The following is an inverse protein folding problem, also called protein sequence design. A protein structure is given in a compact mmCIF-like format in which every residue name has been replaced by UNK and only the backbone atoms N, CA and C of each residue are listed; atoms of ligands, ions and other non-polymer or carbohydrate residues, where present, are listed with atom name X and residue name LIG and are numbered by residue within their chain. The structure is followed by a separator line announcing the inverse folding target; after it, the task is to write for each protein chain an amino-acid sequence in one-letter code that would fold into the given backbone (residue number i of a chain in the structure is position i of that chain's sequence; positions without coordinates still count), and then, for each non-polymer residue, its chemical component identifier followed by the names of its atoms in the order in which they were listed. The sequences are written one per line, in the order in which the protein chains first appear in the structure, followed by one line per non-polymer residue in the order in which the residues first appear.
data_IF_733872788029
#
_entry.id   IF_733872788029
#
_cell.length_a   1.000
_cell.length_b   1.000
_cell.length_c   1.000
_cell.angle_alpha   90.00
_cell.angle_beta   90.00
_cell.angle_gamma   90.00
#
_symmetry.space_group_name_H-M   'P 1'
#
loop_
_entity.id
_entity.type
_entity.pdbx_description
1 polymer ?
#
# COMPACT_ATOMS: atom_id res chain seq x y z
N UNK A 1 -87.42 -1.55 -28.47
CA UNK A 1 -87.59 -1.10 -27.46
C UNK A 1 -87.10 -1.69 -25.71
N UNK A 2 -85.25 -1.09 -26.19
CA UNK A 2 -84.68 -0.48 -24.97
C UNK A 2 -85.31 -0.33 -23.67
N UNK A 3 -84.11 -1.51 -23.19
CA UNK A 3 -83.53 -1.57 -22.07
C UNK A 3 -83.12 -0.10 -21.77
N UNK A 4 -83.66 0.74 -20.34
CA UNK A 4 -83.20 1.74 -19.81
C UNK A 4 -81.25 1.59 -19.21
N UNK A 5 -81.24 2.19 -19.49
CA UNK A 5 -79.07 2.74 -19.03
C UNK A 5 -79.30 3.30 -17.61
N UNK A 6 -79.32 2.99 -16.42
CA UNK A 6 -79.30 4.15 -15.63
C UNK A 6 -77.73 4.47 -15.41
N UNK A 7 -77.49 5.85 -15.71
CA UNK A 7 -76.73 7.02 -15.99
C UNK A 7 -76.72 7.22 -14.60
N UNK A 8 -75.60 7.23 -14.02
CA UNK A 8 -75.28 7.58 -12.26
C UNK A 8 -74.84 9.31 -12.32
N UNK A 9 -75.65 9.49 -11.70
CA UNK A 9 -76.16 11.13 -11.65
C UNK A 9 -74.68 11.62 -10.65
N UNK A 10 -73.28 12.18 -11.52
CA UNK A 10 -72.37 12.75 -10.99
C UNK A 10 -72.60 13.66 -9.62
N UNK A 11 -73.20 13.34 -8.48
CA UNK A 11 -72.97 14.47 -7.47
C UNK A 11 -72.72 15.62 -7.58
N UNK A 12 -72.66 16.76 -7.39
CA UNK A 12 -72.04 17.67 -7.17
C UNK A 12 -71.21 18.26 -6.14
N UNK A 13 -69.82 17.94 -6.14
CA UNK A 13 -68.70 18.47 -4.78
C UNK A 13 -69.21 19.28 -4.01
N UNK A 14 -69.89 19.53 -2.86
CA UNK A 14 -70.14 21.26 -2.41
C UNK A 14 -69.04 21.75 -1.86
N UNK A 15 -68.63 22.95 -1.92
CA UNK A 15 -67.08 24.01 -1.41
C UNK A 15 -66.62 23.59 -0.15
N UNK A 16 -67.13 23.19 0.64
CA UNK A 16 -66.97 22.82 2.10
C UNK A 16 -66.17 21.06 1.68
N UNK A 17 -66.72 20.46 1.24
CA UNK A 17 -66.03 19.38 0.97
C UNK A 17 -64.62 19.53 -0.02
N UNK A 18 -64.84 20.03 -0.91
CA UNK A 18 -63.59 20.42 -1.20
C UNK A 18 -62.46 21.27 -0.54
N UNK A 19 -63.19 22.20 0.16
CA UNK A 19 -62.02 22.53 1.39
C UNK A 19 -61.93 21.79 2.24
N UNK A 20 -62.03 20.79 2.65
CA UNK A 20 -61.78 19.70 3.86
C UNK A 20 -60.55 18.54 2.96
N UNK A 21 -60.93 18.51 1.82
CA UNK A 21 -60.24 17.49 0.98
C UNK A 21 -58.70 18.32 0.46
N UNK A 22 -58.74 19.66 0.44
CA UNK A 22 -57.61 20.37 -0.03
C UNK A 22 -56.86 20.43 1.36
N UNK A 23 -57.68 21.03 2.31
CA UNK A 23 -56.94 20.84 3.65
C UNK A 23 -56.12 19.43 4.37
N UNK A 24 -57.17 18.15 4.03
CA UNK A 24 -56.52 17.11 4.18
C UNK A 24 -55.08 16.44 3.36
N UNK A 25 -55.35 17.23 2.56
CA UNK A 25 -54.63 17.26 0.90
C UNK A 25 -52.88 17.70 1.17
N UNK A 26 -52.85 19.00 1.56
CA UNK A 26 -51.86 19.89 2.15
C UNK A 26 -51.15 19.43 3.39
N UNK A 27 -51.76 18.88 4.21
CA UNK A 27 -50.99 17.92 5.71
C UNK A 27 -50.56 16.60 5.04
N UNK A 28 -51.46 16.07 4.34
CA UNK A 28 -50.58 14.80 3.52
C UNK A 28 -49.25 14.48 3.04
N UNK A 29 -49.44 15.90 1.89
CA UNK A 29 -48.30 16.08 1.35
C UNK A 29 -47.27 16.78 2.08
N UNK A 30 -47.53 17.26 3.25
CA UNK A 30 -46.40 18.46 3.79
C UNK A 30 -45.64 17.14 4.88
N UNK A 31 -46.46 16.74 5.00
CA UNK A 31 -45.66 14.95 5.66
C UNK A 31 -44.85 14.13 4.91
N UNK A 32 -45.50 14.36 3.56
CA UNK A 32 -44.89 12.83 2.82
C UNK A 32 -43.08 13.57 2.06
N UNK A 33 -43.40 15.34 1.90
CA UNK A 33 -42.34 15.86 1.99
C UNK A 33 -41.48 16.23 2.66
N UNK A 34 -41.69 15.67 4.04
CA UNK A 34 -40.70 15.99 5.31
C UNK A 34 -40.26 14.73 5.52
N UNK A 35 -41.05 13.28 5.05
CA UNK A 35 -40.49 12.04 4.76
C UNK A 35 -39.42 11.92 4.13
N UNK A 36 -39.71 12.11 2.69
CA UNK A 36 -38.98 11.89 1.69
C UNK A 36 -37.69 13.04 1.84
N UNK A 37 -37.81 14.32 2.31
CA UNK A 37 -36.71 14.88 3.03
C UNK A 37 -35.79 14.31 3.91
N UNK A 38 -36.01 13.57 5.05
CA UNK A 38 -35.37 12.95 6.17
C UNK A 38 -35.25 11.78 5.88
N UNK A 39 -35.48 10.47 4.78
CA UNK A 39 -35.45 9.71 4.30
C UNK A 39 -33.77 9.80 2.95
N UNK A 40 -34.07 10.90 2.15
CA UNK A 40 -33.08 10.96 1.82
C UNK A 40 -31.77 12.00 2.32
N UNK A 41 -31.86 12.57 3.23
CA UNK A 41 -30.82 12.79 4.05
C UNK A 41 -30.40 11.77 4.89
N UNK A 42 -31.17 11.35 5.63
CA UNK A 42 -30.36 9.77 6.41
C UNK A 42 -29.80 8.79 5.18
N UNK A 43 -30.11 8.56 4.00
CA UNK A 43 -29.42 7.64 2.96
C UNK A 43 -28.08 8.53 2.66
N UNK A 44 -28.19 9.95 2.33
CA UNK A 44 -27.16 10.34 1.79
C UNK A 44 -26.11 10.23 3.11
N UNK A 45 -26.03 10.18 4.42
CA UNK A 45 -25.48 9.87 5.73
C UNK A 45 -25.32 8.50 5.78
N UNK A 46 -25.79 7.62 5.69
CA UNK A 46 -25.33 5.96 5.75
C UNK A 46 -24.66 5.87 4.35
N UNK A 47 -24.59 6.23 3.24
CA UNK A 47 -24.01 5.99 2.26
C UNK A 47 -22.63 6.61 2.11
N UNK A 48 -22.22 7.83 2.59
CA UNK A 48 -21.00 8.50 2.85
C UNK A 48 -20.44 7.93 4.01
N UNK A 49 -21.06 7.42 5.25
CA UNK A 49 -20.80 6.85 6.52
C UNK A 49 -19.91 5.73 6.24
N UNK A 50 -21.13 4.55 5.15
CA UNK A 50 -20.22 3.13 4.55
C UNK A 50 -19.27 3.67 3.55
N UNK A 51 -19.06 4.54 2.62
CA UNK A 51 -18.18 4.68 1.73
C UNK A 51 -16.83 5.17 2.66
N UNK A 52 -17.11 5.95 3.32
CA UNK A 52 -15.22 6.08 4.39
C UNK A 52 -15.41 4.82 5.06
N UNK A 53 -16.15 4.34 6.14
CA UNK A 53 -15.96 2.82 6.65
C UNK A 53 -15.07 1.65 5.88
N UNK A 54 -15.45 1.69 4.58
CA UNK A 54 -15.23 0.54 3.60
C UNK A 54 -13.50 1.16 3.10
N UNK A 55 -13.94 2.50 3.07
CA UNK A 55 -12.36 2.90 2.68
C UNK A 55 -10.96 2.93 3.86
N UNK A 56 -11.67 3.15 5.21
CA UNK A 56 -11.06 2.98 6.53
C UNK A 56 -10.30 0.97 6.53
N UNK A 57 -11.59 0.16 5.95
CA UNK A 57 -10.87 -0.97 6.22
C UNK A 57 -9.97 -1.48 5.21
N UNK A 58 -10.02 -1.00 3.73
CA UNK A 58 -9.29 -0.94 2.78
C UNK A 58 -7.98 -0.62 3.57
N UNK A 59 -7.68 0.54 3.48
CA UNK A 59 -6.48 1.55 4.31
C UNK A 59 -5.77 0.22 5.22
N UNK A 60 -6.78 0.20 6.11
CA UNK A 60 -5.98 -1.04 7.29
C UNK A 60 -5.91 -1.98 6.74
N UNK A 61 -6.17 -2.95 5.93
CA UNK A 61 -6.06 -3.71 5.75
C UNK A 61 -4.80 -4.35 4.46
N UNK A 62 -4.98 -3.41 3.71
CA UNK A 62 -3.54 -2.71 2.67
C UNK A 62 -2.24 -2.49 3.73
N UNK A 63 -2.66 -1.67 4.60
CA UNK A 63 -0.88 -1.53 5.90
C UNK A 63 -0.76 -2.80 6.10
N UNK A 64 -1.22 -3.02 6.88
CA UNK A 64 -1.52 -4.88 7.29
C UNK A 64 -0.69 -5.68 6.86
N UNK A 65 -1.07 -6.03 5.42
CA UNK A 65 -0.72 -6.95 4.36
C UNK A 65 0.64 -6.53 3.81
N UNK A 66 0.99 -5.18 3.77
CA UNK A 66 1.66 -4.66 3.14
C UNK A 66 3.22 -5.18 4.76
N UNK A 67 2.95 -4.49 5.84
CA UNK A 67 3.62 -4.81 6.62
C UNK A 67 3.91 -6.22 7.09
N UNK A 68 2.87 -7.04 7.07
CA UNK A 68 3.09 -8.29 7.52
C UNK A 68 3.63 -9.11 6.71
N UNK A 69 3.96 -8.92 5.51
CA UNK A 69 4.67 -9.93 4.26
C UNK A 69 6.22 -9.42 4.24
N UNK A 70 6.93 -8.59 5.16
CA UNK A 70 8.20 -8.24 5.10
C UNK A 70 8.74 -8.89 5.47
N UNK A 71 10.32 -9.00 4.60
CA UNK A 71 11.18 -9.47 5.19
C UNK A 71 11.72 -10.30 4.14
N UNK A 72 12.45 -11.66 4.38
CA UNK A 72 13.25 -12.57 3.80
C UNK A 72 13.09 -14.24 4.81
N UNK A 73 12.67 -15.18 3.79
CA UNK A 73 12.78 -16.85 4.10
C UNK A 73 13.86 -17.49 4.79
N UNK A 74 15.12 -16.76 4.89
CA UNK A 74 16.49 -17.06 5.06
C UNK A 74 16.39 -18.03 6.31
N UNK A 75 17.44 -18.92 5.82
CA UNK A 75 17.07 -20.73 7.13
C UNK A 75 17.87 -19.94 8.28
N UNK A 76 18.68 -18.55 8.70
CA UNK A 76 19.16 -18.52 9.22
C UNK A 76 18.55 -16.59 10.02
N UNK A 77 17.70 -16.77 9.37
CA UNK A 77 17.05 -15.22 10.03
C UNK A 77 17.42 -13.96 8.66
N UNK A 78 17.28 -12.77 8.65
CA UNK A 78 17.83 -12.02 8.13
C UNK A 78 18.25 -10.53 8.68
N UNK A 79 17.99 -10.55 10.08
CA UNK A 79 18.16 -9.56 10.68
C UNK A 79 19.50 -9.41 11.76
N UNK A 80 20.21 -10.83 11.72
CA UNK A 80 21.63 -10.54 12.28
C UNK A 80 23.10 -11.02 11.11
N UNK A 81 22.62 -10.94 10.07
CA UNK A 81 23.41 -10.91 9.17
C UNK A 81 23.91 -9.91 8.38
N UNK A 82 25.28 -9.96 7.65
CA UNK A 82 26.12 -8.61 7.22
C UNK A 82 25.51 -8.75 5.90
N UNK A 83 25.20 -7.61 5.33
CA UNK A 83 24.89 -7.38 4.26
C UNK A 83 25.22 -6.93 3.43
N UNK A 84 25.89 -7.02 1.97
CA UNK A 84 26.54 -6.66 0.76
C UNK A 84 26.36 -6.22 -0.56
N UNK A 85 26.39 -4.87 -1.30
CA UNK A 85 25.74 -4.90 -2.62
C UNK A 85 26.56 -5.68 -3.51
N UNK A 86 25.96 -6.56 -4.48
CA UNK A 86 26.50 -7.29 -5.46
C UNK A 86 25.82 -7.00 -6.69
N UNK A 87 25.11 -5.71 -6.70
CA UNK A 87 24.46 -5.26 -7.93
C UNK A 87 24.84 -4.67 -8.77
N UNK A 88 26.31 -3.87 -8.58
CA UNK A 88 26.57 -3.10 -9.25
C UNK A 88 26.39 -1.84 -9.40
N UNK A 89 24.96 -1.47 -8.77
CA UNK A 89 23.98 -0.16 -8.93
C UNK A 89 24.38 0.64 -7.77
N UNK A 90 25.56 0.55 -7.34
CA UNK A 90 25.50 1.07 -6.22
C UNK A 90 24.58 1.67 -5.20
N UNK A 91 23.55 0.41 -4.69
CA UNK A 91 22.78 0.78 -3.71
C UNK A 91 22.57 1.35 -2.85
N UNK A 92 21.81 2.58 -1.97
CA UNK A 92 22.12 3.04 -0.28
C UNK A 92 21.63 2.28 0.33
N UNK A 93 21.96 2.66 0.94
CA UNK A 93 21.17 2.22 2.79
C UNK A 93 19.76 1.66 2.71
N UNK A 94 18.73 2.18 1.81
CA UNK A 94 17.49 1.78 1.79
C UNK A 94 17.23 0.41 1.44
N UNK A 95 18.27 -0.25 0.68
CA UNK A 95 18.32 -1.62 -0.39
C UNK A 95 18.45 -2.62 0.73
N UNK A 96 19.82 -1.49 1.60
CA UNK A 96 20.83 -2.97 2.64
C UNK A 96 20.07 -2.29 3.96
N UNK A 97 20.30 -3.99 4.63
CA UNK A 97 20.29 -3.55 5.96
C UNK A 97 19.05 -4.62 6.70
N UNK A 98 19.27 -4.37 8.21
CA UNK A 98 18.86 -5.78 9.14
C UNK A 98 17.26 -5.36 9.65
N UNK A 99 16.68 -4.60 8.52
CA UNK A 99 15.10 -4.86 8.86
C UNK A 99 14.32 -4.91 7.81
N UNK A 100 13.42 -5.41 7.93
CA UNK A 100 12.31 -5.54 6.36
C UNK A 100 11.12 -4.79 6.50
N UNK A 101 11.58 -3.61 7.58
CA UNK A 101 10.45 -2.74 7.62
C UNK A 101 11.60 -1.11 7.94
N UNK A 102 11.35 0.14 7.63
CA UNK A 102 11.84 1.45 7.85
C UNK A 102 10.62 2.37 7.61
N UNK A 103 10.67 3.18 8.57
CA UNK A 103 9.25 4.32 8.47
C UNK A 103 10.49 5.94 8.39
N UNK A 104 10.04 6.75 8.35
CA UNK A 104 10.29 8.01 8.19
C UNK A 104 9.37 9.19 7.58
N UNK A 105 9.88 10.45 7.60
CA UNK A 105 9.37 11.55 7.43
C UNK A 105 9.58 11.65 5.89
N UNK A 106 8.64 11.98 4.94
CA UNK A 106 8.77 12.55 3.62
C UNK A 106 9.28 14.10 3.78
N UNK A 107 9.98 14.73 2.64
CA UNK A 107 10.59 13.89 1.80
C UNK A 107 11.68 12.62 2.02
N UNK A 108 11.76 11.65 0.87
CA UNK A 108 12.99 10.78 0.96
C UNK A 108 14.29 11.89 1.15
N UNK A 109 15.05 11.39 1.64
CA UNK A 109 16.61 11.78 1.41
C UNK A 109 16.84 12.04 0.00
N UNK A 110 18.16 12.69 -0.53
CA UNK A 110 18.49 12.36 -1.95
C UNK A 110 18.97 11.12 -2.05
N UNK A 111 18.73 10.09 -2.47
CA UNK A 111 19.08 8.63 -2.85
C UNK A 111 18.93 8.77 -4.36
N UNK A 112 20.08 7.91 -4.94
CA UNK A 112 20.89 7.79 -6.08
C UNK A 112 19.93 7.02 -6.69
N UNK A 113 19.01 6.05 -6.01
CA UNK A 113 18.63 4.79 -6.22
C UNK A 113 16.69 4.80 -6.29
N UNK A 114 16.26 5.60 -5.90
CA UNK A 114 14.64 6.13 -5.28
C UNK A 114 14.92 7.80 -5.54
N UNK A 115 14.02 8.10 -6.32
CA UNK A 115 13.66 9.40 -7.00
C UNK A 115 12.88 9.89 -5.38
N UNK A 116 13.62 11.30 -5.37
CA UNK A 116 13.15 12.27 -4.04
C UNK A 116 11.52 12.52 -4.16
N UNK A 117 11.28 12.53 -5.58
CA UNK A 117 9.86 12.75 -5.85
C UNK A 117 8.84 11.58 -6.19
N UNK A 118 9.26 10.43 -5.57
CA UNK A 118 8.88 9.02 -5.57
C UNK A 118 7.57 8.89 -6.93
N UNK A 119 8.29 8.96 -8.67
CA UNK A 119 7.23 8.34 -9.54
C UNK A 119 7.91 9.72 -10.50
N UNK A 120 6.90 9.36 -11.89
CA UNK A 120 7.44 9.97 -12.94
C UNK A 120 6.34 10.73 -13.55
N UNK A 121 7.00 12.28 -13.92
CA UNK A 121 5.85 13.23 -14.80
C UNK A 121 6.06 14.40 -13.57
N UNK A 122 6.09 14.50 -12.17
CA UNK A 122 6.52 15.68 -11.60
C UNK A 122 7.91 16.13 -11.32
N UNK A 123 7.49 17.83 -11.57
CA UNK A 123 8.61 18.63 -11.54
C UNK A 123 9.08 19.19 -9.95
N UNK A 124 8.27 18.56 -9.41
CA UNK A 124 8.54 18.69 -7.64
C UNK A 124 7.89 17.80 -7.39
N UNK A 125 7.61 17.75 -5.81
CA UNK A 125 7.41 16.60 -4.83
C UNK A 125 6.23 16.28 -5.26
N UNK A 126 6.09 15.10 -5.59
CA UNK A 126 4.69 14.25 -5.95
C UNK A 126 4.18 13.65 -4.72
N UNK A 127 4.49 13.73 -3.62
CA UNK A 127 4.05 13.51 -2.30
C UNK A 127 3.17 14.30 -1.26
N UNK A 128 2.38 14.19 -0.67
CA UNK A 128 2.00 15.40 0.50
C UNK A 128 2.92 15.68 1.66
N UNK A 129 3.31 16.77 1.61
CA UNK A 129 3.87 17.32 2.54
C UNK A 129 3.51 17.02 4.06
N UNK A 130 4.54 16.98 5.05
CA UNK A 130 4.53 16.90 6.42
C UNK A 130 4.04 15.47 6.71
N UNK A 131 4.33 14.52 5.65
CA UNK A 131 3.51 12.91 5.92
C UNK A 131 4.86 11.83 6.73
N UNK A 132 4.39 11.02 6.42
CA UNK A 132 5.22 9.54 6.58
C UNK A 132 4.88 8.56 5.56
N UNK A 133 6.38 7.90 5.25
CA UNK A 133 6.34 6.79 4.44
C UNK A 133 6.57 6.01 5.28
N UNK A 134 5.87 4.75 4.77
CA UNK A 134 6.49 3.07 5.30
C UNK A 134 7.25 1.96 4.46
N UNK A 135 8.14 1.95 4.17
CA UNK A 135 9.17 1.36 3.56
C UNK A 135 8.85 -0.61 3.57
N UNK A 136 9.24 -1.16 2.60
CA UNK A 136 9.14 -2.29 3.37
C UNK A 136 10.69 -3.10 2.28
N UNK A 137 10.91 -3.97 3.03
CA UNK A 137 12.09 -5.16 1.81
C UNK A 137 11.53 -6.26 1.83
N UNK A 138 11.14 -7.09 1.12
CA UNK A 138 10.47 -7.87 1.19
C UNK A 138 10.84 -9.38 -0.31
N UNK A 139 10.72 -10.46 -0.10
CA UNK A 139 10.65 -11.48 -1.20
C UNK A 139 9.64 -10.85 -2.16
N UNK A 140 9.50 -11.64 -3.43
CA UNK A 140 8.02 -11.68 -4.06
C UNK A 140 8.36 -13.59 -4.11
N UNK A 141 8.96 -13.98 -4.30
CA UNK A 141 9.11 -15.75 -3.92
C UNK A 141 10.93 -15.71 -3.77
N UNK A 142 10.89 -16.89 -3.31
CA UNK A 142 12.01 -17.54 -3.17
C UNK A 142 12.10 -18.97 -3.92
N UNK A 143 13.65 -19.43 -3.54
CA UNK A 143 13.97 -20.75 -4.22
C UNK A 143 15.56 -21.17 -3.33
N UNK A 144 16.37 -21.84 -4.06
CA UNK A 144 17.28 -22.69 -3.37
C UNK A 144 18.39 -22.72 -4.19
N UNK A 145 19.58 -22.51 -3.55
CA UNK A 145 20.68 -23.03 -4.72
C UNK A 145 20.68 -24.56 -4.62
N UNK A 146 20.86 -25.29 -5.43
CA UNK A 146 21.32 -26.63 -6.35
C UNK A 146 22.70 -26.90 -6.27
N UNK A 147 23.37 -26.07 -6.50
CA UNK A 147 25.10 -26.29 -5.89
C UNK A 147 25.99 -25.62 -5.26
N UNK A 148 27.02 -26.00 -4.70
CA UNK A 148 27.88 -24.38 -4.08
C UNK A 148 28.06 -23.75 -4.70
N UNK A 149 28.08 -22.39 -4.86
CA UNK A 149 28.66 -21.24 -5.24
C UNK A 149 30.06 -20.89 -4.56
N UNK A 150 31.43 -21.31 -5.18
CA UNK A 150 32.58 -20.75 -4.59
C UNK A 150 32.72 -19.25 -5.26
N UNK A 151 32.01 -18.52 -5.12
CA UNK A 151 32.28 -17.03 -5.07
C UNK A 151 32.47 -16.86 -7.23
N UNK A 152 31.18 -17.73 -7.69
CA UNK A 152 30.95 -17.69 -9.05
C UNK A 152 29.98 -16.57 -9.07
N UNK A 153 30.02 -15.88 -10.61
CA UNK A 153 28.93 -15.05 -11.10
C UNK A 153 27.65 -15.99 -11.29
N UNK A 154 28.08 -17.21 -11.79
CA UNK A 154 27.10 -18.14 -12.08
C UNK A 154 26.35 -18.86 -11.07
N UNK A 155 25.02 -18.63 -10.55
CA UNK A 155 24.72 -19.19 -9.71
C UNK A 155 23.66 -20.55 -10.16
N UNK A 156 23.90 -21.46 -9.75
CA UNK A 156 22.88 -22.60 -9.88
C UNK A 156 21.60 -23.27 -8.93
N UNK A 157 20.33 -22.57 -9.01
CA UNK A 157 19.02 -22.35 -8.18
C UNK A 157 18.33 -23.92 -8.91
N UNK A 158 17.44 -24.42 -7.92
CA UNK A 158 16.25 -25.38 -7.79
C UNK A 158 15.29 -24.79 -8.91
N UNK A 159 15.26 -23.61 -8.86
CA UNK A 159 13.75 -23.22 -9.24
C UNK A 159 14.11 -21.75 -9.98
N UNK A 160 13.86 -21.49 -11.45
CA UNK A 160 13.93 -19.74 -12.07
C UNK A 160 12.96 -18.74 -11.76
N UNK A 161 11.88 -19.80 -11.21
CA UNK A 161 10.56 -18.90 -11.43
C UNK A 161 10.47 -17.40 -11.17
N UNK A 162 9.44 -16.28 -11.32
CA UNK A 162 9.92 -15.11 -10.78
C UNK A 162 11.02 -14.23 -11.09
N UNK A 163 12.03 -15.12 -11.60
CA UNK A 163 13.35 -14.43 -11.90
C UNK A 163 13.31 -13.68 -13.15
N UNK A 164 13.75 -11.87 -13.11
CA UNK A 164 13.76 -11.37 -14.52
C UNK A 164 15.38 -10.96 -14.80
N UNK A 165 15.95 -10.77 -15.68
CA UNK A 165 17.24 -10.08 -16.15
C UNK A 165 16.88 -8.92 -15.27
N UNK A 166 18.34 -8.22 -15.05
CA UNK A 166 18.51 -7.21 -14.61
C UNK A 166 17.70 -7.04 -12.87
N UNK A 167 16.59 -8.01 -12.73
CA UNK A 167 16.58 -8.17 -11.20
C UNK A 167 17.18 -8.55 -10.30
N UNK A 168 16.74 -7.54 -8.63
CA UNK A 168 17.62 -8.34 -7.39
C UNK A 168 17.47 -9.21 -6.94
N UNK A 169 18.13 -10.02 -6.95
CA UNK A 169 17.98 -11.32 -5.46
C UNK A 169 18.78 -11.16 -4.67
N UNK A 170 18.09 -11.48 -3.31
CA UNK A 170 18.42 -11.50 -2.32
C UNK A 170 19.33 -12.81 -2.07
N UNK A 171 20.44 -13.29 -1.63
CA UNK A 171 21.72 -14.60 -1.24
C UNK A 171 21.38 -14.50 -0.15
N UNK A 172 21.07 -15.37 0.77
CA UNK A 172 20.94 -15.59 2.27
C UNK A 172 22.04 -16.73 2.48
N UNK A 173 23.41 -16.75 3.67
CA UNK A 173 23.61 -17.91 4.18
C UNK A 173 23.99 -17.44 5.59
N UNK A 174 24.13 -18.49 6.14
CA UNK A 174 24.91 -18.42 8.07
C UNK A 174 25.28 -16.99 8.15
N UNK A 175 25.76 -16.07 7.97
CA UNK A 175 26.32 -14.92 7.86
C UNK A 175 26.36 -13.70 7.00
N UNK A 176 25.87 -13.66 5.90
CA UNK A 176 25.61 -12.62 4.88
C UNK A 176 24.50 -12.83 4.16
N UNK A 177 24.22 -11.68 3.78
CA UNK A 177 23.28 -11.38 2.92
C UNK A 177 23.73 -10.37 1.32
N UNK A 178 23.45 -11.30 0.45
CA UNK A 178 24.28 -10.64 -0.99
C UNK A 178 23.04 -10.24 -1.47
N UNK A 179 22.79 -8.65 -1.97
CA UNK A 179 22.05 -8.14 -2.81
C UNK A 179 22.56 -8.55 -4.15
N UNK A 180 22.22 -8.89 -4.83
CA UNK A 180 23.08 -9.29 -6.38
C UNK A 180 21.58 -8.66 -7.30
N UNK A 181 22.47 -8.74 -8.88
CA UNK A 181 21.31 -8.49 -9.79
C UNK A 181 21.59 -9.72 -10.75
N UNK A 182 20.64 -9.91 -11.83
CA UNK A 182 20.46 -10.86 -12.57
C UNK A 182 21.15 -10.42 -13.88
N UNK A 183 22.09 -10.81 -14.05
CA UNK A 183 23.03 -10.41 -15.88
C UNK A 183 21.72 -11.52 -16.92
N UNK A 184 22.11 -12.72 -16.59
CA UNK A 184 21.45 -13.75 -17.98
C UNK A 184 20.70 -14.77 -17.23
N UNK A 185 19.39 -15.59 -17.43
CA UNK A 185 19.10 -16.59 -17.05
C UNK A 185 19.35 -17.87 -18.24
N UNK A 186 19.60 -19.14 -17.50
CA UNK A 186 19.68 -20.12 -18.70
C UNK A 186 18.68 -21.09 -18.03
N UNK A 187 17.80 -21.39 -18.47
CA UNK A 187 16.38 -22.27 -18.24
C UNK A 187 17.01 -24.42 -18.75
N UNK A 188 17.56 -24.34 -19.36
CA UNK A 188 18.08 -25.40 -19.59
C UNK A 188 19.02 -25.94 -18.53
N UNK A 189 19.89 -25.56 -18.13
CA UNK A 189 20.66 -25.68 -17.32
C UNK A 189 20.13 -25.46 -15.84
N UNK A 190 18.58 -24.59 -15.62
CA UNK A 190 18.76 -23.79 -14.14
C UNK A 190 19.93 -22.97 -13.52
N UNK A 191 20.62 -22.51 -14.37
CA UNK A 191 21.51 -21.48 -13.92
C UNK A 191 21.18 -20.03 -14.40
N UNK A 192 22.17 -19.36 -13.11
CA UNK A 192 21.91 -17.22 -13.48
C UNK A 192 23.50 -17.03 -12.95
N UNK A 193 23.37 -15.73 -14.35
CA UNK A 193 24.40 -15.04 -14.48
C UNK A 193 24.15 -14.43 -13.09
N UNK A 194 25.21 -13.50 -12.57
CA UNK A 194 24.75 -12.37 -11.13
C UNK A 194 26.06 -11.21 -11.90
N UNK A 195 25.97 -10.09 -11.58
CA UNK A 195 26.33 -8.91 -12.32
C UNK A 195 27.91 -8.71 -11.67
N UNK A 196 28.16 -9.61 -10.03
CA UNK A 196 28.78 -9.83 -9.56
C UNK A 196 29.15 -11.18 -8.72
N UNK A 197 30.08 -11.81 -8.31
CA UNK A 197 30.46 -12.77 -7.39
C UNK A 197 29.93 -12.10 -5.96
N UNK A 198 29.26 -12.98 -5.24
CA UNK A 198 28.67 -13.31 -3.93
C UNK A 198 29.82 -12.96 -2.83
N UNK A 199 30.11 -12.30 -1.80
CA UNK A 199 31.01 -12.00 -1.29
C UNK A 199 31.72 -12.95 0.06
N UNK A 200 30.74 -14.47 -0.27
CA UNK A 200 30.64 -15.78 0.50
C UNK A 200 30.30 -17.00 -0.29
N UNK A 201 30.88 -18.27 0.32
CA UNK A 201 30.55 -19.46 -0.57
C UNK A 201 29.12 -19.67 0.24
N UNK A 202 28.48 -19.99 -1.11
CA UNK A 202 26.94 -20.83 -0.61
C UNK A 202 27.14 -22.34 -1.13
N UNK A 203 26.36 -23.18 -0.22
CA UNK A 203 25.60 -24.03 -0.34
C UNK A 203 24.60 -24.53 -0.66
N UNK A 204 24.47 -26.06 -1.70
CA UNK A 204 22.95 -26.43 -1.89
C UNK A 204 22.30 -26.19 -0.44
N UNK A 205 20.84 -25.49 -0.79
CA UNK A 205 19.78 -25.56 0.01
C UNK A 205 19.88 -24.04 0.45
N UNK A 206 20.65 -23.44 0.57
CA UNK A 206 21.52 -21.79 0.61
C UNK A 206 19.90 -21.21 0.06
N UNK A 207 19.51 -20.24 0.90
CA UNK A 207 17.77 -19.08 0.11
C UNK A 207 19.12 -18.08 -1.29
N UNK A 208 17.90 -18.46 -2.06
CA UNK A 208 17.82 -17.48 -2.92
C UNK A 208 16.64 -16.55 -3.63
N UNK A 209 16.22 -15.73 -3.27
CA UNK A 209 14.63 -14.69 -3.47
C UNK A 209 14.83 -13.60 -4.39
N UNK A 210 14.14 -13.57 -5.06
CA UNK A 210 13.62 -12.27 -5.61
C UNK A 210 13.37 -10.92 -4.45
N UNK A 211 14.27 -9.95 -4.96
CA UNK A 211 14.23 -8.86 -3.93
C UNK A 211 13.43 -7.84 -4.45
N UNK A 212 12.58 -7.32 -3.48
CA UNK A 212 11.47 -6.07 -3.49
C UNK A 212 11.20 -5.03 -2.69
N UNK A 213 11.98 -4.18 -2.97
CA UNK A 213 11.33 -2.57 -2.12
C UNK A 213 10.46 -2.03 -2.68
N UNK A 214 9.58 -2.04 -1.58
CA UNK A 214 8.24 -1.18 -1.42
C UNK A 214 8.05 -0.22 -0.50
N UNK A 215 7.47 0.94 -0.96
CA UNK A 215 7.49 2.30 -0.30
C UNK A 215 5.91 2.98 -0.17
N UNK A 216 5.12 3.27 1.10
CA UNK A 216 3.81 3.68 1.00
C UNK A 216 3.80 4.66 1.44
N UNK A 217 3.29 5.80 0.86
CA UNK A 217 3.05 7.12 0.91
C UNK A 217 1.92 7.91 0.34
N UNK A 218 1.64 8.74 1.00
CA UNK A 218 0.60 9.85 0.25
C UNK A 218 0.82 10.54 -1.38
N UNK A 219 0.18 10.52 -1.86
CA UNK A 219 0.37 11.47 -3.03
C UNK A 219 -0.76 12.44 -4.09
N UNK A 220 -0.93 13.46 -3.71
CA UNK A 220 -1.96 14.08 -4.59
C UNK A 220 -2.24 13.12 -6.31
N UNK A 221 -2.92 12.79 -6.62
CA UNK A 221 -4.06 12.78 -7.62
C UNK A 221 -3.79 13.54 -8.80
N UNK A 222 -3.58 15.02 -9.01
CA UNK A 222 -3.88 15.46 -9.81
C UNK A 222 -5.20 16.08 -10.13
N UNK A 223 -6.48 15.08 -9.28
CA UNK A 223 -7.34 15.52 -9.40
C UNK A 223 -7.87 16.51 -8.19
N UNK A 224 -9.02 17.39 -8.28
CA UNK A 224 -9.43 18.25 -7.62
C UNK A 224 -11.13 17.61 -7.23
N UNK A 225 -11.55 17.84 -6.51
CA UNK A 225 -13.10 17.84 -5.68
C UNK A 225 -14.14 18.71 -6.38
N UNK A 226 -15.15 18.79 -6.16
CA UNK A 226 -16.29 19.23 -6.73
C UNK A 226 -16.24 21.14 -6.23
N UNK A 227 -15.27 21.05 -4.72
CA UNK A 227 -15.09 22.33 -3.92
C UNK A 227 -13.42 22.68 -3.97
N UNK A 228 -13.30 22.05 -5.35
CA UNK A 228 -11.63 22.42 -6.09
C UNK A 228 -10.75 22.30 -5.15
N UNK A 229 -10.99 21.36 -4.33
CA UNK A 229 -9.49 20.73 -3.14
C UNK A 229 -9.05 19.99 -4.36
N UNK A 230 -7.89 19.47 -3.56
CA UNK A 230 -7.02 18.66 -4.25
C UNK A 230 -7.31 17.22 -3.28
N UNK A 231 -6.95 16.22 -4.22
CA UNK A 231 -7.66 14.99 -4.00
C UNK A 231 -6.15 14.25 -4.07
N UNK A 232 -6.16 13.49 -2.60
CA UNK A 232 -5.00 12.59 -2.25
C UNK A 232 -5.45 11.54 -2.23
N UNK A 233 -4.10 10.45 -2.76
CA UNK A 233 -4.80 8.57 -2.36
C UNK A 233 -3.35 8.36 -1.91
N UNK A 234 -3.39 6.82 -1.01
CA UNK A 234 -2.54 6.04 -0.71
C UNK A 234 -2.12 5.13 -1.83
N UNK A 235 -0.78 5.29 -2.18
CA UNK A 235 -0.02 5.14 -3.42
C UNK A 235 1.75 3.80 -2.83
N UNK A 236 1.73 2.97 -3.37
CA UNK A 236 2.99 2.48 -3.11
C UNK A 236 3.94 2.40 -4.29
N UNK A 237 5.09 2.48 -4.33
CA UNK A 237 6.08 2.97 -4.95
C UNK A 237 7.12 1.43 -5.34
N UNK A 238 7.11 0.48 -6.18
CA UNK A 238 8.02 -0.61 -6.34
C UNK A 238 9.21 -0.53 -7.23
N UNK A 239 10.11 -1.17 -6.49
CA UNK A 239 11.49 -1.36 -7.21
C UNK A 239 12.26 -2.73 -6.66
N UNK A 240 12.36 -3.09 -8.34
CA UNK A 240 13.04 -4.97 -8.26
C UNK A 240 14.08 -4.71 -9.14
N UNK A 241 14.73 -3.68 -9.85
CA UNK A 241 15.59 -3.86 -10.83
C UNK A 241 16.43 -2.34 -10.91
N UNK A 242 17.54 -2.71 -11.63
CA UNK A 242 17.94 -1.16 -11.58
C UNK A 242 17.74 0.44 -12.30
N UNK A 243 16.46 -0.23 -13.09
CA UNK A 243 15.67 0.67 -13.46
C UNK A 243 14.73 1.69 -12.32
N UNK A 244 14.19 2.49 -12.88
CA UNK A 244 13.32 3.89 -12.05
C UNK A 244 11.64 2.72 -11.28
N UNK A 245 11.66 2.34 -10.05
CA UNK A 245 10.60 2.23 -10.29
C UNK A 245 8.94 2.43 -9.97
N UNK A 246 8.39 1.71 -10.17
CA UNK A 246 6.77 2.57 -10.66
C UNK A 246 6.00 2.56 -9.22
N UNK A 247 5.24 3.55 -10.00
CA UNK A 247 4.25 3.97 -8.74
C UNK A 247 2.19 3.30 -9.07
N UNK A 248 2.25 3.02 -8.13
CA UNK A 248 0.49 2.58 -8.22
C UNK A 248 -0.52 3.05 -7.46
N UNK A 249 -1.44 3.71 -7.52
CA UNK A 249 -2.49 3.97 -6.44
C UNK A 249 -3.14 2.84 -5.79
N UNK A 250 -3.23 3.26 -4.86
CA UNK A 250 -3.89 2.06 -4.10
C UNK A 250 -5.04 2.51 -3.11
N UNK A 251 -5.47 3.50 -2.83
CA UNK A 251 -7.05 3.91 -1.98
C UNK A 251 -7.00 5.54 -2.34
N UNK A 252 -8.19 5.92 -3.29
CA UNK A 252 -8.19 6.99 -3.66
C UNK A 252 -8.97 7.82 -1.97
N UNK A 253 -8.79 8.89 -1.98
CA UNK A 253 -9.11 10.06 -0.80
C UNK A 253 -8.90 9.75 0.44
N UNK A 254 -7.37 9.45 0.45
CA UNK A 254 -6.76 9.44 1.83
C UNK A 254 -5.93 10.31 2.02
N UNK A 255 -5.46 10.91 2.98
CA UNK A 255 -4.33 12.18 3.64
C UNK A 255 -3.78 12.08 4.35
N UNK A 256 -3.11 12.41 4.98
CA UNK A 256 -2.16 13.09 6.49
C UNK A 256 -1.45 11.37 7.26
N UNK A 257 -0.99 10.42 6.44
CA UNK A 257 -0.39 9.79 7.02
C UNK A 257 0.66 9.81 7.69
N UNK A 258 0.47 9.49 9.09
CA UNK A 258 1.46 9.46 9.99
C UNK A 258 1.95 8.41 10.73
N UNK A 259 2.94 8.00 11.28
CA UNK A 259 3.51 6.90 12.24
C UNK A 259 3.98 7.11 13.27
N UNK A 260 3.72 6.26 13.88
CA UNK A 260 4.45 6.37 15.52
C UNK A 260 5.03 5.20 15.50
N UNK A 261 6.13 4.86 16.77
CA UNK A 261 6.95 3.91 17.10
C UNK A 261 6.33 3.69 18.54
N UNK A 262 5.97 2.63 18.86
CA UNK A 262 6.20 2.45 20.39
C UNK A 262 7.64 2.15 21.44
N UNK A 263 8.34 2.71 22.18
CA UNK A 263 8.85 2.19 23.09
C UNK A 263 8.61 1.85 24.96
N UNK A 264 9.08 0.64 25.34
CA UNK A 264 8.45 -0.33 26.92
C UNK A 264 9.41 0.17 27.37
N UNK A 265 9.03 1.05 28.70
CA UNK A 265 9.77 1.35 29.86
C UNK A 265 8.98 0.86 31.23
N UNK A 266 9.49 0.15 31.31
CA UNK A 266 8.65 -0.30 33.44
C UNK A 266 7.15 -1.13 33.04
N UNK A 267 7.23 -1.45 31.48
CA UNK A 267 5.69 -1.72 31.41
C UNK A 267 4.74 -0.68 30.82
N UNK A 268 5.25 0.14 30.78
CA UNK A 268 4.11 1.53 30.00
C UNK A 268 4.68 1.64 28.52
N UNK A 269 3.80 1.67 27.79
CA UNK A 269 3.72 2.05 26.40
C UNK A 269 4.29 3.27 26.14
N UNK A 270 4.80 4.35 25.52
CA UNK A 270 4.90 5.35 25.13
C UNK A 270 5.11 5.43 23.54
N UNK A 271 4.00 6.31 22.87
CA UNK A 271 3.92 6.35 21.43
C UNK A 271 5.26 7.87 21.15
N UNK A 272 5.54 7.47 20.12
CA UNK A 272 6.91 8.30 19.65
C UNK A 272 6.75 8.65 18.41
N UNK A 273 6.71 10.09 18.16
CA UNK A 273 6.35 10.72 16.47
C UNK A 273 7.68 10.13 15.60
N UNK A 274 7.56 9.87 14.42
CA UNK A 274 8.67 9.29 13.47
C UNK A 274 9.72 10.84 13.10
N UNK A 275 10.60 11.55 13.64
CA UNK A 275 11.16 12.26 13.89
C UNK A 275 12.67 12.30 12.18
N UNK A 276 12.77 10.60 11.74
CA UNK A 276 14.31 10.39 11.31
C UNK A 276 13.67 9.23 10.51
N UNK A 277 14.64 9.11 9.63
CA UNK A 277 14.00 7.97 8.97
C UNK A 277 15.22 6.23 10.01
N UNK A 278 13.95 5.65 9.91
CA UNK A 278 14.52 4.56 11.32
C UNK A 278 13.97 3.34 11.17
N UNK A 279 14.66 2.15 10.93
CA UNK A 279 14.07 0.68 10.67
C UNK A 279 13.64 0.19 11.85
N UNK A 280 12.85 -0.49 11.21
CA UNK A 280 11.86 -0.88 12.51
C UNK A 280 12.17 -2.42 12.73
N UNK A 281 12.93 -2.67 14.33
CA UNK A 281 12.63 -4.10 14.56
C UNK A 281 12.14 -4.54 16.06
N UNK A 282 11.38 -5.09 15.90
CA UNK A 282 10.64 -5.54 17.33
C UNK A 282 11.49 -5.77 18.52
N UNK A 283 12.80 -5.99 18.47
CA UNK A 283 13.48 -5.58 19.64
C UNK A 283 13.19 -4.55 20.11
N UNK A 284 13.49 -3.32 19.36
CA UNK A 284 13.21 -1.64 19.83
C UNK A 284 12.00 -1.49 19.68
N UNK A 285 11.48 -1.29 18.76
CA UNK A 285 9.89 -1.06 18.94
C UNK A 285 9.07 -2.34 18.16
N UNK A 286 8.55 -2.21 19.37
CA UNK A 286 7.49 -3.37 19.60
C UNK A 286 6.27 -2.88 18.78
N UNK A 287 5.87 -1.95 18.29
CA UNK A 287 4.31 -2.28 18.16
C UNK A 287 4.82 -0.36 16.92
N UNK A 288 4.10 -0.28 15.60
CA UNK A 288 3.40 1.04 15.05
C UNK A 288 2.16 1.48 15.10
N UNK A 289 1.64 2.72 14.97
CA UNK A 289 0.75 3.04 15.01
C UNK A 289 0.43 3.98 14.07
N UNK A 290 -0.44 3.53 13.08
CA UNK A 290 -0.64 4.50 12.17
C UNK A 290 -2.29 5.40 11.79
N UNK A 291 -2.06 6.56 11.40
CA UNK A 291 -2.97 7.41 11.10
C UNK A 291 -3.09 7.78 10.24
N UNK A 292 -4.00 8.27 9.47
CA UNK A 292 -4.66 8.79 8.55
C UNK A 292 -6.19 9.26 8.28
N UNK A 293 -6.30 10.57 7.38
CA UNK A 293 -7.69 10.83 7.54
C UNK A 293 -8.30 10.13 6.16
N UNK A 294 -9.64 10.45 6.02
CA UNK A 294 -10.26 9.54 4.91
C UNK A 294 -11.70 10.27 4.36
#
# INVERSE_FOLDING_TARGET
MDAKRKIAKLEGLTLVELLVSTAIAMIVFSMVITIYYTVRTKYDYFKDKISTEVKDLTVKRTLYDFIKNTGFACKFGYTSQTYYDKTGDSLDSFFLGNSGLRVGPLPLPNSSNIKSSLGDGCTSNCYQAATDYIMVRKEDSHTKLADTNNLSTILKLDSLNNLAVDGYIALCNKSYVNLTKVVSINSETNTVELAFAPNSIYYPGDYAGVYRLEILYIKNTGNQDKDGNDIYSLYVYIKTNSSSGNTYELVRGVKDLQVEYATVNSGNITWNSVSTHMDITSSDYPALRVSFTS
#
